data_IF_029942507943
#
_entry.id   IF_029942507943
#
_cell.length_a   1.000
_cell.length_b   1.000
_cell.length_c   1.000
_cell.angle_alpha   90.00
_cell.angle_beta   90.00
_cell.angle_gamma   90.00
#
_symmetry.space_group_name_H-M   'P 1'
#
loop_
_entity.id
_entity.type
_entity.pdbx_description
1 polymer ?
#
# COMPACT_ATOMS: atom_id res chain seq x y z
N UNK A 1 2.08 10.92 7.27
CA UNK A 1 2.98 10.83 5.70
C UNK A 1 1.99 9.48 5.26
N UNK A 2 2.30 8.17 5.55
CA UNK A 2 1.55 6.79 5.21
C UNK A 2 -0.25 7.08 4.88
N UNK A 3 -0.72 7.73 6.16
CA UNK A 3 -1.98 8.18 6.08
C UNK A 3 -2.55 9.20 4.40
N UNK A 4 -1.79 10.29 4.16
CA UNK A 4 -2.01 10.82 3.26
C UNK A 4 -1.64 10.13 2.41
N UNK A 5 -0.58 9.25 1.66
CA UNK A 5 -0.57 8.13 0.58
C UNK A 5 -1.76 7.12 0.35
N UNK A 6 -2.35 6.90 1.22
CA UNK A 6 -3.74 5.73 1.50
C UNK A 6 -4.79 6.70 0.82
N UNK A 7 -5.18 7.84 1.42
CA UNK A 7 -6.08 8.60 1.03
C UNK A 7 -5.92 9.18 -0.03
N UNK A 8 -4.86 9.62 -0.91
CA UNK A 8 -4.55 9.74 -2.46
C UNK A 8 -4.69 8.16 -3.32
N UNK A 9 -3.90 7.48 -3.02
CA UNK A 9 -4.18 6.25 -3.72
C UNK A 9 -5.79 5.59 -3.77
N UNK A 10 -6.23 5.70 -2.50
CA UNK A 10 -8.21 5.72 -2.47
C UNK A 10 -9.07 6.38 -3.34
N UNK A 11 -8.51 7.62 -3.60
CA UNK A 11 -8.86 8.77 -5.00
C UNK A 11 -9.12 8.11 -5.88
N UNK A 12 -8.06 7.10 -6.42
CA UNK A 12 -8.28 6.74 -7.27
C UNK A 12 -9.11 5.96 -8.01
N UNK A 13 -9.47 5.92 -9.23
CA UNK A 13 -11.02 5.39 -9.65
C UNK A 13 -10.85 3.88 -10.32
N UNK A 14 -10.24 3.49 -10.38
CA UNK A 14 -9.74 2.47 -10.53
C UNK A 14 -9.42 1.11 -9.61
N UNK A 15 -8.36 1.87 -8.43
CA UNK A 15 -8.58 1.22 -7.36
C UNK A 15 -9.16 0.80 -6.48
N UNK A 16 -9.47 -1.02 -6.35
CA UNK A 16 -10.58 -1.65 -5.31
C UNK A 16 -10.30 -1.45 -4.11
N UNK A 17 -9.13 -1.85 -3.98
CA UNK A 17 -8.56 -1.89 -2.16
C UNK A 17 -6.94 -1.51 -2.34
N UNK A 18 -6.81 -0.56 -1.06
CA UNK A 18 -5.82 -0.12 -1.03
C UNK A 18 -4.90 -0.58 0.03
N UNK A 19 -3.49 -1.37 0.15
CA UNK A 19 -3.05 -2.02 1.35
C UNK A 19 -1.70 -1.52 1.74
N UNK A 20 -1.22 -1.21 2.88
CA UNK A 20 -0.17 -0.97 3.33
C UNK A 20 0.33 -2.50 3.95
N UNK A 21 1.45 -2.39 3.04
CA UNK A 21 2.46 -3.71 3.49
C UNK A 21 3.84 -3.00 4.04
N UNK A 22 4.12 -3.06 5.11
CA UNK A 22 4.95 -2.95 6.43
C UNK A 22 5.45 -4.11 6.94
N UNK A 23 6.62 -4.11 7.23
CA UNK A 23 7.28 -5.10 8.33
C UNK A 23 7.41 -4.49 9.58
N UNK A 24 6.90 -3.19 9.85
CA UNK A 24 7.27 -1.94 10.80
C UNK A 24 5.86 -2.50 11.65
N UNK A 25 5.90 -2.40 13.17
CA UNK A 25 4.55 -3.06 13.89
C UNK A 25 3.79 -1.64 13.97
N UNK A 26 5.21 -0.02 14.11
CA UNK A 26 4.99 0.57 14.54
C UNK A 26 3.84 1.92 13.33
N UNK A 27 4.28 1.08 12.55
CA UNK A 27 3.24 1.75 10.80
C UNK A 27 1.92 0.96 10.68
N UNK A 28 2.42 -0.49 11.33
CA UNK A 28 1.28 -0.97 11.57
C UNK A 28 -0.29 -0.65 12.50
N UNK A 29 0.03 -0.48 13.28
CA UNK A 29 -0.56 0.00 14.74
C UNK A 29 -0.81 1.43 14.19
N UNK A 30 -0.29 2.24 13.05
CA UNK A 30 -0.60 3.68 12.88
C UNK A 30 -1.56 3.55 11.51
N UNK A 31 -1.39 2.74 10.89
CA UNK A 31 -2.35 2.75 9.53
C UNK A 31 -4.08 2.13 10.09
N UNK A 32 -3.94 0.75 11.64
CA UNK A 32 -5.17 0.57 11.76
C UNK A 32 -5.68 1.59 12.56
N UNK A 33 -5.14 2.45 13.18
CA UNK A 33 -5.59 3.82 14.01
C UNK A 33 -6.38 4.49 13.29
N UNK A 34 -6.05 5.02 12.41
CA UNK A 34 -7.06 5.81 11.11
C UNK A 34 -7.99 4.74 10.60
N UNK A 35 -7.72 3.73 10.55
CA UNK A 35 -9.05 2.64 9.89
C UNK A 35 -8.29 2.14 8.60
N UNK A 36 -7.31 2.27 8.17
CA UNK A 36 -6.68 1.84 7.22
C UNK A 36 -6.42 0.42 6.97
N UNK A 37 -6.29 -0.53 6.09
CA UNK A 37 -5.71 -2.14 5.58
C UNK A 37 -4.02 -1.78 6.02
N UNK A 38 -3.67 -2.69 6.78
CA UNK A 38 -2.39 -2.52 7.06
C UNK A 38 -2.40 -4.28 6.95
N UNK A 39 -0.84 -5.13 5.91
CA UNK A 39 -0.61 -6.15 6.73
C UNK A 39 0.91 -6.40 6.55
N UNK A 40 1.40 -7.54 7.98
CA UNK A 40 2.88 -7.37 8.12
C UNK A 40 3.13 -8.30 7.49
N UNK A 41 4.36 -7.89 6.80
CA UNK A 41 5.37 -8.49 6.02
C UNK A 41 6.90 -8.88 6.57
N UNK A 42 7.66 -9.88 5.80
CA UNK A 42 8.91 -10.28 6.31
C UNK A 42 10.18 -9.34 6.25
N UNK A 43 10.85 -8.98 7.47
CA UNK A 43 11.74 -7.88 7.69
C UNK A 43 13.32 -8.15 6.50
N UNK A 44 12.98 -9.80 5.41
CA UNK A 44 14.06 -9.93 5.18
C UNK A 44 13.85 -10.06 3.69
N UNK A 45 12.93 -9.34 3.24
CA UNK A 45 12.81 -8.84 2.01
C UNK A 45 13.86 -7.93 1.28
N UNK A 46 14.87 -7.83 0.33
CA UNK A 46 15.78 -6.98 -0.35
C UNK A 46 14.83 -5.70 -1.25
N UNK A 47 13.46 -6.35 -1.32
CA UNK A 47 13.25 -4.72 -2.46
C UNK A 47 11.68 -4.85 -1.67
N UNK A 48 11.22 -3.70 -2.04
CA UNK A 48 9.68 -3.26 -1.67
C UNK A 48 9.20 -4.26 -2.77
N UNK A 49 9.37 -4.58 -3.59
CA UNK A 49 8.68 -5.33 -4.85
C UNK A 49 8.29 -6.97 -4.52
N UNK A 50 9.41 -7.26 -3.58
CA UNK A 50 9.50 -8.61 -2.57
C UNK A 50 8.09 -8.40 -1.62
N UNK A 51 8.66 -7.48 -0.99
CA UNK A 51 7.49 -7.46 0.13
C UNK A 51 6.07 -7.26 -0.67
N UNK A 52 5.53 -6.67 -1.41
CA UNK A 52 4.23 -6.39 -2.12
C UNK A 52 4.02 -7.99 -2.86
N UNK A 53 4.68 -8.59 -3.43
CA UNK A 53 4.24 -10.29 -3.71
C UNK A 53 4.73 -11.21 -2.98
N UNK A 54 5.16 -10.77 -1.35
CA UNK A 54 4.58 -11.63 -0.04
C UNK A 54 3.21 -11.35 0.01
N UNK A 55 2.75 -10.35 0.12
CA UNK A 55 1.28 -9.94 0.10
C UNK A 55 0.65 -10.32 -0.66
N UNK A 56 0.57 -10.10 -1.92
CA UNK A 56 0.14 -10.03 -3.48
C UNK A 56 -0.19 -11.78 -3.13
N UNK A 57 0.42 -12.86 -2.98
CA UNK A 57 0.12 -13.90 -2.60
C UNK A 57 -1.53 -14.83 -2.27
N UNK A 58 -1.43 -13.99 -0.75
CA UNK A 58 -2.09 -14.08 -0.39
C UNK A 58 -3.74 -13.34 -0.68
N UNK A 59 -3.90 -12.29 -1.44
CA UNK A 59 -5.09 -11.76 -1.60
C UNK A 59 -5.23 -12.44 -3.41
N UNK A 60 -6.97 -12.63 -3.81
CA UNK A 60 -7.20 -12.80 -4.81
C UNK A 60 -7.51 -11.06 -5.88
N UNK A 61 -6.61 -10.90 -6.06
CA UNK A 61 -6.60 -9.67 -7.65
C UNK A 61 -5.72 -10.05 -8.69
N UNK A 62 -6.14 -9.75 -9.96
CA UNK A 62 -5.71 -9.37 -11.18
C UNK A 62 -4.69 -8.65 -11.58
N UNK A 63 -4.23 -7.25 -10.83
CA UNK A 63 -3.27 -6.54 -11.25
C UNK A 63 -2.97 -5.35 -9.87
N UNK A 64 -1.81 -5.49 -9.66
CA UNK A 64 -1.13 -4.98 -8.30
C UNK A 64 -0.42 -3.66 -8.77
N UNK A 65 -0.62 -2.69 -8.39
CA UNK A 65 -0.15 -0.93 -8.47
C UNK A 65 0.79 -0.91 -7.43
N UNK A 66 2.19 -0.45 -7.35
CA UNK A 66 3.15 -0.37 -6.22
C UNK A 66 2.95 1.22 -6.04
N UNK A 67 2.99 1.73 -5.10
CA UNK A 67 2.93 3.36 -4.22
C UNK A 67 3.68 3.44 -3.64
N UNK A 68 4.57 4.27 -3.38
CA UNK A 68 5.49 4.58 -2.67
C UNK A 68 5.05 5.13 -1.63
N UNK A 69 5.33 4.73 -0.15
CA UNK A 69 4.70 5.51 0.81
C UNK A 69 5.68 7.03 1.35
N UNK A 70 6.20 7.72 0.56
CA UNK A 70 6.79 8.80 0.82
C UNK A 70 6.02 9.50 -0.51
N UNK A 71 5.34 9.03 -1.24
CA UNK A 71 5.06 10.28 -1.98
C UNK A 71 2.78 10.66 -1.64
N UNK A 72 3.47 11.36 -0.49
CA UNK A 72 1.97 12.02 0.12
C UNK A 72 1.42 12.73 -1.06
N UNK A 73 1.40 13.49 -2.19
CA UNK A 73 0.93 14.16 -2.81
C UNK A 73 1.31 13.72 -3.95
N UNK A 74 0.92 12.42 -4.38
CA UNK A 74 0.69 11.10 -5.82
C UNK A 74 -0.62 11.85 -6.01
N UNK A 75 -0.73 12.39 -7.48
CA UNK A 75 -1.73 12.57 -7.88
C UNK A 75 -2.94 11.24 -8.34
N UNK A 76 -3.90 11.17 -7.83
CA UNK A 76 -4.98 9.83 -8.00
C UNK A 76 -4.83 9.39 -9.71
N UNK A 77 -5.03 10.46 -10.51
CA UNK A 77 -5.04 10.26 -11.81
C UNK A 77 -3.93 9.42 -12.55
N UNK A 78 -2.62 9.40 -11.54
CA UNK A 78 -1.04 8.74 -11.91
C UNK A 78 -1.37 7.60 -11.53
N UNK A 79 -1.97 7.10 -10.79
CA UNK A 79 -2.58 5.63 -10.56
C UNK A 79 -3.76 4.71 -11.37
N UNK A 80 -4.48 6.12 -12.02
CA UNK A 80 -5.09 5.03 -13.13
C UNK A 80 -4.41 5.11 -14.25
N UNK A 81 -3.18 5.30 -14.54
CA UNK A 81 -2.99 5.47 -16.24
C UNK A 81 -2.19 4.19 -15.93
N UNK A 82 -1.71 3.38 -15.24
CA UNK A 82 -1.38 2.40 -15.08
C UNK A 82 -1.39 0.63 -15.68
#
# INVERSE_FOLDING_TARGET
MIQLVSEQAEKANLVNEVVIATDDKRIYDVVLDFGGNAIMTSKNHQSGTDRIAEVAKNMECDIVVNVQGDEPLIPPENIDLV
#
